data_IF_399651896601
#
_entry.id   IF_399651896601
#
_cell.length_a   1.000
_cell.length_b   1.000
_cell.length_c   1.000
_cell.angle_alpha   90.00
_cell.angle_beta   90.00
_cell.angle_gamma   90.00
#
_symmetry.space_group_name_H-M   'P 1'
#
loop_
_entity.id
_entity.type
_entity.pdbx_description
1 polymer ?
#
# COMPACT_ATOMS: atom_id res chain seq x y z
N UNK A 1 33.36 -7.20 -12.91
CA UNK A 1 32.74 -6.19 -12.86
C UNK A 1 31.34 -6.28 -11.39
N UNK A 2 31.49 -5.84 -10.76
CA UNK A 2 29.97 -6.05 -9.83
C UNK A 2 29.24 -4.89 -9.99
N UNK A 3 27.88 -5.20 -10.64
CA UNK A 3 27.02 -4.33 -10.42
C UNK A 3 26.02 -3.98 -9.29
N UNK A 4 25.32 -2.81 -8.52
CA UNK A 4 24.92 -2.68 -7.39
C UNK A 4 23.91 -1.41 -8.00
N UNK A 5 22.29 -1.92 -7.58
CA UNK A 5 21.60 -0.96 -7.22
C UNK A 5 21.63 0.01 -6.32
N UNK A 6 21.62 1.11 -5.98
CA UNK A 6 21.68 2.40 -5.51
C UNK A 6 20.87 3.09 -5.29
N UNK A 7 19.55 3.16 -4.30
CA UNK A 7 18.86 4.28 -3.70
C UNK A 7 19.04 4.92 -3.13
N UNK A 8 19.26 6.28 -3.51
CA UNK A 8 19.85 7.37 -2.87
C UNK A 8 18.57 8.35 -1.74
N UNK A 9 18.52 7.09 -0.49
CA UNK A 9 17.11 7.51 0.21
C UNK A 9 17.52 9.34 0.97
N UNK A 10 18.40 9.38 1.75
CA UNK A 10 18.91 10.91 2.12
C UNK A 10 20.02 11.31 0.95
N UNK A 11 20.33 12.44 1.48
CA UNK A 11 21.83 13.09 0.79
C UNK A 11 22.49 12.48 1.52
N UNK A 12 22.15 11.99 2.74
CA UNK A 12 23.48 10.86 3.69
C UNK A 12 23.68 9.75 4.06
N UNK A 13 22.33 8.89 3.38
CA UNK A 13 21.97 7.62 3.93
C UNK A 13 21.67 7.12 2.41
N UNK A 14 22.15 5.92 1.69
CA UNK A 14 22.08 5.14 1.08
C UNK A 14 21.56 3.30 1.33
N UNK A 15 20.50 2.58 0.37
CA UNK A 15 20.34 1.64 0.69
C UNK A 15 20.78 1.15 -1.03
N UNK A 16 21.90 -0.19 -0.30
CA UNK A 16 22.48 -0.80 -1.86
C UNK A 16 22.41 -2.19 -1.87
N UNK A 17 21.78 -3.04 -2.84
CA UNK A 17 21.55 -4.06 -3.61
C UNK A 17 22.33 -4.58 -4.24
N UNK A 18 23.31 -5.58 -4.41
CA UNK A 18 24.53 -6.17 -5.61
C UNK A 18 23.39 -7.07 -6.12
N UNK A 19 23.41 -6.67 -7.09
CA UNK A 19 22.36 -7.29 -8.86
C UNK A 19 23.41 -8.18 -9.57
N UNK A 20 22.75 -9.06 -10.60
CA UNK A 20 23.13 -10.21 -11.00
C UNK A 20 22.73 -9.50 -12.31
N UNK A 21 21.73 -9.18 -13.20
CA UNK A 21 21.06 -8.35 -13.79
C UNK A 21 20.24 -7.35 -14.03
N UNK A 22 20.15 -6.62 -14.94
CA UNK A 22 18.91 -5.63 -14.95
C UNK A 22 18.18 -6.30 -15.77
N UNK A 23 17.28 -6.57 -15.65
CA UNK A 23 16.20 -7.51 -16.76
C UNK A 23 15.42 -6.21 -17.66
N UNK A 24 14.92 -5.27 -17.19
CA UNK A 24 14.14 -4.26 -17.76
C UNK A 24 14.68 -2.55 -16.85
N UNK A 25 14.50 -1.75 -18.35
CA UNK A 25 14.30 -0.69 -18.03
C UNK A 25 14.10 0.26 -19.29
N UNK A 26 12.86 1.23 -18.66
CA UNK A 26 12.05 1.78 -19.67
C UNK A 26 11.78 3.20 -19.08
N UNK A 27 11.27 4.30 -19.60
CA UNK A 27 10.74 5.09 -19.15
C UNK A 27 9.15 5.07 -19.94
N UNK A 28 8.11 4.85 -18.57
CA UNK A 28 6.79 6.16 -19.32
C UNK A 28 6.66 7.51 -19.21
N UNK A 29 5.51 8.23 -19.74
CA UNK A 29 5.53 9.84 -19.22
C UNK A 29 5.35 9.97 -17.85
N UNK A 30 4.90 9.02 -17.29
CA UNK A 30 5.19 8.96 -15.43
C UNK A 30 6.50 8.92 -15.21
N UNK A 31 7.37 8.13 -15.18
CA UNK A 31 8.38 7.70 -14.38
C UNK A 31 9.53 6.64 -14.81
N UNK A 32 10.70 6.66 -15.13
CA UNK A 32 11.20 5.68 -15.09
C UNK A 32 11.12 4.77 -14.65
N UNK A 33 11.04 3.18 -14.84
CA UNK A 33 11.10 1.73 -14.32
C UNK A 33 12.63 1.03 -14.91
N UNK A 34 12.53 0.47 -13.94
CA UNK A 34 13.53 -0.78 -14.12
C UNK A 34 13.15 -1.76 -13.24
N UNK A 35 14.11 -2.93 -13.44
CA UNK A 35 13.87 -4.60 -12.95
C UNK A 35 14.97 -4.51 -12.92
N UNK A 36 15.49 -5.40 -11.39
CA UNK A 36 16.43 -5.96 -11.57
C UNK A 36 16.66 -7.49 -11.17
N UNK A 37 17.29 -8.40 -10.85
CA UNK A 37 17.35 -9.57 -10.63
C UNK A 37 18.40 -9.65 -9.94
N UNK A 38 18.65 -10.36 -8.42
CA UNK A 38 19.49 -10.35 -7.16
C UNK A 38 19.35 -11.96 -6.51
N UNK A 39 20.61 -12.45 -6.22
CA UNK A 39 20.59 -13.35 -5.66
C UNK A 39 20.28 -13.71 -4.11
N UNK A 40 20.10 -12.48 -3.66
CA UNK A 40 19.28 -12.17 -2.04
C UNK A 40 18.28 -11.94 -2.07
N UNK A 41 17.65 -10.94 -3.32
CA UNK A 41 16.50 -11.03 -2.87
C UNK A 41 15.36 -11.32 -4.06
N UNK A 42 15.75 -12.03 -4.98
CA UNK A 42 15.14 -12.11 -5.87
C UNK A 42 15.09 -11.07 -6.84
N UNK A 43 14.05 -10.69 -8.36
CA UNK A 43 13.42 -10.08 -9.06
C UNK A 43 12.82 -9.00 -8.08
N UNK A 44 13.28 -7.72 -8.20
CA UNK A 44 12.73 -6.55 -7.92
C UNK A 44 12.38 -4.89 -8.65
N UNK A 45 11.85 -4.86 -8.51
CA UNK A 45 11.12 -3.12 -9.23
C UNK A 45 11.40 -1.95 -8.33
N UNK A 46 11.83 -0.92 -9.13
CA UNK A 46 12.15 0.32 -8.81
C UNK A 46 11.12 1.48 -9.87
N UNK A 47 10.95 2.48 -9.16
CA UNK A 47 10.26 3.53 -10.11
C UNK A 47 10.90 4.65 -9.71
N UNK A 48 11.76 5.51 -10.71
CA UNK A 48 12.88 6.48 -10.66
C UNK A 48 13.62 6.34 -9.73
N UNK A 49 14.51 5.04 -9.27
CA UNK A 49 15.18 4.62 -8.73
C UNK A 49 15.36 4.52 -7.24
N UNK A 50 13.95 4.31 -6.73
CA UNK A 50 13.15 4.14 -5.34
C UNK A 50 12.63 2.68 -5.70
N UNK A 51 13.00 1.90 -4.79
CA UNK A 51 12.85 0.35 -4.56
C UNK A 51 11.46 0.27 -3.91
N UNK A 52 10.65 -0.45 -4.76
CA UNK A 52 8.98 -0.37 -4.84
C UNK A 52 8.87 -1.69 -4.42
N UNK A 53 9.40 -3.20 -4.49
CA UNK A 53 8.75 -4.31 -4.05
C UNK A 53 10.62 -5.36 -4.05
N UNK A 54 10.20 -6.63 -3.73
CA UNK A 54 11.33 -7.82 -4.22
C UNK A 54 10.59 -8.62 -3.83
N UNK A 55 10.91 -9.97 -4.48
CA UNK A 55 10.33 -10.93 -4.21
C UNK A 55 10.35 -11.78 -3.16
N UNK A 56 11.44 -11.49 -2.30
CA UNK A 56 11.84 -11.73 -0.90
C UNK A 56 10.55 -11.30 0.28
N UNK A 57 10.43 -9.68 0.12
CA UNK A 57 9.78 -9.17 1.32
C UNK A 57 8.20 -8.70 0.68
N UNK A 58 8.25 -8.43 -0.17
CA UNK A 58 6.84 -7.87 -0.83
C UNK A 58 5.53 -8.21 -0.04
N UNK A 59 5.86 -9.25 0.35
CA UNK A 59 4.23 -10.14 1.36
C UNK A 59 4.30 -9.28 2.76
N UNK A 60 5.17 -8.96 2.98
CA UNK A 60 4.86 -8.01 4.15
C UNK A 60 3.91 -6.77 3.92
N UNK A 61 4.27 -6.03 3.21
CA UNK A 61 3.86 -4.90 2.52
C UNK A 61 2.26 -5.23 1.89
N UNK A 62 2.32 -5.89 1.49
CA UNK A 62 0.66 -6.44 0.62
C UNK A 62 0.18 -7.29 1.47
N UNK A 63 0.35 -7.92 2.42
CA UNK A 63 -0.82 -8.69 3.48
C UNK A 63 -0.69 -7.46 4.69
N UNK A 64 -0.33 -6.85 5.04
CA UNK A 64 -0.37 -5.32 6.22
C UNK A 64 -1.23 -4.52 5.30
N UNK A 65 -1.08 -4.29 4.06
CA UNK A 65 -2.15 -3.09 3.52
C UNK A 65 -3.69 -4.02 3.39
N UNK A 66 -3.61 -5.18 2.98
CA UNK A 66 -4.73 -5.54 2.75
C UNK A 66 -5.36 -6.30 3.40
N UNK A 67 -4.37 -6.97 4.54
CA UNK A 67 -5.30 -7.72 5.67
C UNK A 67 -5.93 -7.64 6.94
N UNK A 68 -4.98 -6.20 7.18
CA UNK A 68 -5.54 -5.09 8.23
C UNK A 68 -6.97 -5.00 8.15
N UNK A 69 -7.59 -4.58 6.67
CA UNK A 69 -8.52 -3.59 6.75
C UNK A 69 -10.13 -4.53 6.12
N UNK A 70 -9.31 -5.95 5.80
CA UNK A 70 -10.22 -7.03 5.17
C UNK A 70 -10.56 -7.69 6.16
N UNK A 71 -9.75 -7.39 7.58
CA UNK A 71 -10.00 -8.45 8.69
C UNK A 71 -11.19 -7.60 9.74
N UNK A 72 -11.17 -5.95 9.61
CA UNK A 72 -11.91 -5.44 10.47
C UNK A 72 -13.30 -5.44 9.87
N UNK A 73 -13.34 -4.77 8.50
CA UNK A 73 -14.61 -5.14 7.78
C UNK A 73 -15.41 -6.01 7.54
N UNK A 74 -17.07 -6.19 8.22
CA UNK A 74 -17.53 -7.76 8.39
C UNK A 74 -17.73 -8.28 7.13
N UNK A 75 -18.17 -7.77 6.03
CA UNK A 75 -18.48 -8.57 4.85
C UNK A 75 -18.23 -7.83 3.57
N UNK A 76 -16.73 -6.88 2.98
CA UNK A 76 -16.25 -6.37 2.33
C UNK A 76 -16.62 -7.32 0.93
N UNK A 77 -17.26 -6.50 -0.08
CA UNK A 77 -17.50 -6.85 -1.38
C UNK A 77 -17.22 -6.08 -2.31
N UNK A 78 -17.13 -4.80 -2.68
CA UNK A 78 -16.63 -3.90 -3.49
C UNK A 78 -15.13 -2.68 -2.83
N UNK A 79 -14.12 -3.44 -3.71
CA UNK A 79 -12.70 -2.37 -3.16
C UNK A 79 -12.52 -1.87 -4.55
N UNK A 80 -12.05 -0.66 -3.79
CA UNK A 80 -11.09 0.44 -4.86
C UNK A 80 -9.74 0.28 -4.37
N UNK A 81 -9.22 -0.54 -5.51
CA UNK A 81 -7.47 0.24 -5.07
C UNK A 81 -6.98 1.25 -6.00
N UNK A 82 -6.11 2.45 -5.51
CA UNK A 82 -5.49 3.24 -6.29
C UNK A 82 -3.88 3.01 -6.07
N UNK A 83 -3.27 2.52 -7.62
CA UNK A 83 -1.87 2.55 -7.56
C UNK A 83 -1.89 1.04 -8.17
N UNK A 84 -0.77 0.09 -6.79
CA UNK A 84 -0.43 -1.16 -6.77
C UNK A 84 -0.34 -2.06 -8.16
N UNK A 85 -0.13 -0.86 -9.19
CA UNK A 85 0.33 -1.48 -10.27
C UNK A 85 1.36 -2.69 -10.50
N UNK A 86 2.04 -3.24 -10.13
CA UNK A 86 2.59 -4.54 -9.37
C UNK A 86 1.62 -6.05 -9.06
N UNK A 87 0.26 -5.49 -8.87
CA UNK A 87 -0.37 -6.95 -8.75
C UNK A 87 -0.47 -7.15 -7.55
N UNK A 88 0.30 -7.02 -6.28
CA UNK A 88 0.36 -7.70 -5.08
C UNK A 88 -0.83 -7.58 -4.21
N UNK A 89 -0.96 -6.51 -3.79
CA UNK A 89 -2.57 -6.45 -3.11
C UNK A 89 -3.64 -6.67 -3.88
N UNK A 90 -4.14 -7.02 -5.36
CA UNK A 90 -4.73 -7.48 -6.25
C UNK A 90 -4.73 -9.26 -5.88
N UNK A 91 -3.48 -9.51 -5.76
CA UNK A 91 -3.53 -10.91 -5.45
C UNK A 91 -3.79 -11.36 -3.83
N UNK A 92 -4.00 -10.38 -2.87
CA UNK A 92 -4.13 -10.77 -1.86
C UNK A 92 -5.80 -10.75 -1.58
N UNK A 93 -6.10 -9.80 -1.92
CA UNK A 93 -7.83 -9.56 -2.68
C UNK A 93 -8.70 -10.72 -2.70
N UNK A 94 -7.97 -11.18 -4.20
CA UNK A 94 -8.60 -12.06 -5.07
C UNK A 94 -8.38 -13.22 -3.82
N UNK A 95 -7.83 -13.36 -3.00
CA UNK A 95 -8.08 -14.67 -1.77
C UNK A 95 -9.41 -15.09 -0.90
N UNK A 96 -10.01 -13.51 -1.07
CA UNK A 96 -11.15 -13.57 -0.13
C UNK A 96 -12.52 -13.67 -0.93
N UNK A 97 -12.89 -14.96 -0.62
CA UNK A 97 -14.34 -15.37 -1.53
C UNK A 97 -15.98 -14.52 -1.43
N UNK A 98 -15.54 -13.44 0.03
CA UNK A 98 -16.54 -12.71 -0.47
C UNK A 98 -16.74 -11.46 -1.22
N UNK A 99 -15.25 -11.02 -1.44
CA UNK A 99 -15.05 -9.77 -2.75
C UNK A 99 -15.65 -10.29 -4.33
N UNK A 100 -16.73 -9.36 -4.37
CA UNK A 100 -17.06 -9.51 -5.67
C UNK A 100 -17.15 -8.46 -6.77
N UNK A 101 -16.32 -7.51 -6.47
CA UNK A 101 -15.73 -6.38 -7.38
C UNK A 101 -14.16 -5.54 -6.87
N UNK A 102 -13.20 -6.02 -7.75
CA UNK A 102 -12.05 -5.44 -7.07
C UNK A 102 -11.68 -4.14 -8.70
N UNK A 103 -11.93 -2.71 -8.09
CA UNK A 103 -11.73 -1.53 -9.33
C UNK A 103 -10.46 -1.50 -9.06
N UNK A 104 -9.31 -1.70 -9.49
CA UNK A 104 -7.96 -1.08 -9.67
C UNK A 104 -7.91 0.15 -10.37
N UNK A 105 -7.62 1.09 -9.97
CA UNK A 105 -7.11 2.49 -10.94
C UNK A 105 -5.51 2.65 -11.17
N UNK A 106 -4.73 2.53 -11.92
CA UNK A 106 -3.12 2.35 -11.99
C UNK A 106 -3.00 3.81 -12.97
N UNK A 107 -2.04 4.56 -12.85
CA UNK A 107 -2.09 5.88 -13.86
C UNK A 107 -0.82 5.39 -14.35
N UNK A 108 -0.29 4.29 -14.88
CA UNK A 108 0.49 4.78 -15.16
C UNK A 108 0.43 2.39 -15.94
N UNK A 109 0.07 2.45 -16.97
CA UNK A 109 -0.26 1.10 -17.99
C UNK A 109 1.06 0.27 -17.66
N UNK A 110 2.15 1.01 -18.11
CA UNK A 110 3.83 0.49 -18.39
C UNK A 110 3.84 -0.41 -16.61
N UNK A 111 3.96 0.17 -15.51
CA UNK A 111 4.15 -0.54 -14.49
C UNK A 111 3.19 -2.16 -14.68
N UNK A 112 2.25 -1.90 -14.49
CA UNK A 112 1.28 -3.39 -14.67
C UNK A 112 1.35 -4.34 -16.00
N UNK A 113 1.97 -3.45 -16.97
CA UNK A 113 2.62 -4.45 -18.19
C UNK A 113 4.40 -5.35 -17.88
N UNK A 114 5.07 -4.33 -17.38
CA UNK A 114 6.37 -4.62 -16.63
C UNK A 114 5.91 -5.60 -15.84
N UNK A 115 5.26 -5.15 -14.77
CA UNK A 115 5.18 -6.15 -13.69
C UNK A 115 4.17 -7.60 -13.82
N UNK A 116 3.60 -7.71 -14.81
CA UNK A 116 3.00 -9.05 -15.43
C UNK A 116 4.12 -9.75 -16.46
N UNK A 117 5.29 -9.34 -16.69
CA UNK A 117 6.37 -10.21 -17.69
C UNK A 117 7.39 -10.30 -16.50
N UNK A 118 7.53 -9.28 -15.34
CA UNK A 118 9.04 -9.40 -14.84
C UNK A 118 8.34 -10.39 -13.14
N UNK A 119 7.31 -9.90 -12.73
CA UNK A 119 6.99 -10.09 -11.67
C UNK A 119 5.68 -10.90 -11.38
N UNK A 120 5.99 -12.26 -11.86
CA UNK A 120 4.36 -13.13 -12.07
C UNK A 120 4.20 -13.63 -10.77
N UNK A 121 4.92 -13.36 -10.02
CA UNK A 121 4.58 -13.63 -8.49
C UNK A 121 3.57 -13.09 -7.89
N UNK A 122 3.64 -11.35 -8.01
CA UNK A 122 2.35 -10.57 -7.45
C UNK A 122 1.35 -10.25 -8.48
N UNK A 123 2.19 -10.16 -9.73
CA UNK A 123 1.03 -9.81 -11.18
C UNK A 123 0.22 -10.75 -11.77
N UNK A 124 -0.52 -11.95 -10.75
CA UNK A 124 -1.04 -13.66 -11.52
C UNK A 124 -2.54 -13.27 -11.22
N UNK A 125 -2.94 -12.17 -10.85
CA UNK A 125 -4.36 -12.24 -10.35
C UNK A 125 -5.17 -11.02 -11.32
N UNK A 126 -4.33 -10.16 -12.01
CA UNK A 126 -4.98 -9.21 -12.79
C UNK A 126 -6.12 -9.88 -13.94
N UNK A 127 -6.30 -11.16 -14.45
CA UNK A 127 -7.33 -11.41 -15.08
C UNK A 127 -8.61 -12.25 -14.22
N UNK A 128 -7.99 -12.54 -12.88
CA UNK A 128 -9.67 -12.56 -12.10
C UNK A 128 -10.35 -11.82 -12.60
N UNK A 129 -11.85 -12.59 -12.69
CA UNK A 129 -13.13 -11.85 -13.58
C UNK A 129 -13.46 -10.65 -12.49
N UNK A 130 -13.12 -10.94 -11.37
CA UNK A 130 -13.94 -9.68 -10.56
C UNK A 130 -13.08 -8.02 -10.03
N UNK A 131 -11.50 -8.32 -11.13
CA UNK A 131 -10.85 -7.06 -11.64
C UNK A 131 -11.06 -6.23 -12.41
N UNK A 132 -10.81 -5.32 -12.13
CA UNK A 132 -11.43 -4.47 -13.46
C UNK A 132 -10.62 -3.22 -13.01
N UNK A 133 -9.27 -3.20 -14.57
CA UNK A 133 -7.62 -2.23 -14.73
C UNK A 133 -8.56 -1.23 -15.16
N UNK A 134 -8.47 0.01 -14.70
CA UNK A 134 -8.34 1.33 -14.74
C UNK A 134 -7.13 1.77 -14.97
N UNK A 135 -6.68 2.32 -16.71
CA UNK A 135 -5.89 3.19 -16.96
C UNK A 135 -5.41 5.03 -16.70
N UNK A 136 -6.06 5.15 -15.06
CA UNK A 136 -6.58 6.85 -15.11
C UNK A 136 -5.92 7.43 -13.87
N UNK A 137 -5.79 8.64 -13.81
CA UNK A 137 -5.05 9.46 -12.56
C UNK A 137 -6.90 8.88 -10.97
N UNK A 138 -6.02 8.29 -10.40
CA UNK A 138 -6.91 8.14 -9.40
C UNK A 138 -7.43 9.36 -8.97
N UNK A 139 -7.09 10.33 -8.42
CA UNK A 139 -7.72 11.58 -7.92
C UNK A 139 -8.66 11.69 -8.93
N UNK A 140 -8.73 11.75 -10.12
CA UNK A 140 -10.07 11.95 -11.18
C UNK A 140 -11.04 10.80 -10.81
N UNK A 141 -10.58 9.83 -10.51
CA UNK A 141 -11.63 8.66 -10.73
C UNK A 141 -12.05 8.78 -9.27
N UNK A 142 -11.98 8.85 -8.44
CA UNK A 142 -12.27 9.16 -7.08
C UNK A 142 -13.26 9.98 -6.95
N UNK A 143 -13.16 11.10 -7.11
CA UNK A 143 -14.00 12.39 -7.17
C UNK A 143 -15.61 12.04 -8.42
N UNK A 144 -15.58 11.32 -9.00
CA UNK A 144 -16.66 10.62 -9.34
C UNK A 144 -17.36 9.27 -8.67
N UNK A 145 -16.92 9.09 -7.93
CA UNK A 145 -17.37 8.05 -6.95
C UNK A 145 -18.26 8.20 -5.61
N UNK A 146 -18.96 7.70 -5.98
CA UNK A 146 -19.90 8.10 -4.30
C UNK A 146 -21.40 6.56 -3.78
N UNK A 147 -20.54 6.59 -2.23
CA UNK A 147 -21.33 5.24 -1.92
C UNK A 147 -21.30 4.04 -2.89
N UNK A 148 -20.16 3.66 -3.27
CA UNK A 148 -19.81 2.42 -4.25
C UNK A 148 -18.83 1.10 -3.34
N UNK A 149 -18.27 1.91 -2.54
CA UNK A 149 -16.87 0.83 -1.59
C UNK A 149 -16.82 0.60 -0.61
N UNK A 150 -16.64 -1.04 -0.04
CA UNK A 150 -16.55 -1.02 1.24
C UNK A 150 -14.84 -1.14 2.16
N UNK A 151 -13.95 -1.28 1.50
CA UNK A 151 -13.05 -0.85 1.77
C UNK A 151 -12.27 -0.33 0.13
N UNK A 152 -11.19 0.88 0.61
CA UNK A 152 -10.69 2.08 -0.32
C UNK A 152 -9.10 1.13 -0.01
N UNK A 153 -7.93 1.20 -0.95
CA UNK A 153 -6.34 0.57 -0.60
C UNK A 153 -6.32 1.63 -1.64
N UNK A 154 -5.36 2.74 -0.73
CA UNK A 154 -4.48 3.80 -1.69
C UNK A 154 -2.42 2.53 -1.68
N UNK A 155 -2.36 2.47 -2.57
CA UNK A 155 -1.04 2.12 -2.71
C UNK A 155 -0.09 2.99 -3.72
N UNK A 156 0.01 4.05 -3.04
CA UNK A 156 1.03 4.98 -4.10
C UNK A 156 2.03 5.04 -3.57
N UNK A 157 2.97 5.47 -4.73
CA UNK A 157 4.21 5.87 -4.13
C UNK A 157 4.33 7.18 -3.21
N UNK A 158 5.00 7.46 -2.90
CA UNK A 158 5.55 8.67 -2.25
C UNK A 158 4.78 9.88 -2.60
N UNK A 159 4.82 11.01 -1.30
CA UNK A 159 4.01 11.92 -1.95
C UNK A 159 4.62 12.86 -2.50
N UNK A 160 5.53 12.22 -3.69
CA UNK A 160 5.71 13.43 -4.43
C UNK A 160 5.87 13.17 -5.77
N UNK A 161 6.05 13.86 -6.74
CA UNK A 161 6.24 13.37 -8.42
C UNK A 161 4.22 12.99 -8.47
N UNK A 162 4.19 11.75 -9.33
CA UNK A 162 2.38 11.30 -9.75
C UNK A 162 1.56 11.33 -8.34
N UNK A 163 2.55 10.93 -7.43
CA UNK A 163 1.64 10.44 -6.23
C UNK A 163 0.83 11.48 -5.36
N UNK A 164 1.06 13.03 -5.53
CA UNK A 164 1.37 13.96 -4.33
C UNK A 164 -0.20 14.41 -4.61
N UNK A 165 -0.81 14.14 -5.35
CA UNK A 165 -2.56 14.90 -5.06
C UNK A 165 -3.23 13.44 -4.61
N UNK A 166 -2.41 12.24 -4.10
CA UNK A 166 -3.24 11.58 -3.47
C UNK A 166 -3.24 11.35 -2.01
N UNK A 167 -2.55 12.74 -1.23
CA UNK A 167 -2.15 12.90 -0.05
C UNK A 167 -2.62 13.97 0.22
N UNK A 168 -3.71 14.60 -0.49
CA UNK A 168 -4.09 16.17 -0.27
C UNK A 168 -5.89 15.77 0.55
N UNK A 169 -5.96 16.77 1.59
CA UNK A 169 -7.41 16.30 2.05
C UNK A 169 -8.46 16.92 1.34
N UNK A 170 -8.70 17.06 -0.32
CA UNK A 170 -9.92 16.88 -0.94
C UNK A 170 -9.79 15.55 -1.54
N UNK A 171 -8.64 14.40 -1.56
CA UNK A 171 -8.41 13.80 -2.27
C UNK A 171 -9.43 12.63 -0.88
N UNK A 172 -8.82 12.65 0.41
CA UNK A 172 -8.83 12.36 1.57
C UNK A 172 -10.90 12.21 1.44
N UNK A 173 -11.07 13.40 1.41
CA UNK A 173 -12.84 13.55 1.37
C UNK A 173 -13.51 13.45 0.40
N UNK A 174 -12.77 13.28 -1.06
CA UNK A 174 -14.00 12.26 -1.85
C UNK A 174 -13.57 10.40 -1.83
N UNK A 175 -12.42 10.13 -0.97
CA UNK A 175 -12.69 8.66 -0.41
C UNK A 175 -13.42 8.72 0.34
N UNK A 176 -13.75 9.93 1.50
CA UNK A 176 -15.05 9.59 2.43
C UNK A 176 -16.36 9.52 1.38
N UNK A 177 -16.47 9.94 0.78
CA UNK A 177 -17.65 10.01 -0.31
C UNK A 177 -17.63 9.08 -1.28
N UNK A 178 -16.42 8.29 -1.39
CA UNK A 178 -16.92 7.25 -2.22
C UNK A 178 -16.99 5.85 -1.60
N UNK A 179 -16.89 6.00 -0.34
CA UNK A 179 -17.18 4.47 0.97
C UNK A 179 -18.56 4.97 1.15
N UNK A 180 -18.77 2.99 1.37
CA UNK A 180 -20.50 3.11 1.97
C UNK A 180 -20.89 3.99 3.71
N UNK A 181 -21.27 4.05 4.49
CA UNK A 181 -21.61 4.28 5.59
C UNK A 181 -20.46 3.75 6.54
N UNK A 182 -20.34 2.40 6.43
CA UNK A 182 -19.40 1.68 7.21
C UNK A 182 -18.06 1.20 6.53
N UNK A 183 -17.63 1.99 5.36
CA UNK A 183 -16.42 2.02 4.69
C UNK A 183 -15.15 2.37 5.24
N UNK A 184 -13.76 1.60 5.41
CA UNK A 184 -12.55 1.79 5.66
C UNK A 184 -11.84 2.22 4.63
N UNK A 185 -10.80 2.59 4.53
CA UNK A 185 -9.83 3.10 3.61
C UNK A 185 -8.41 2.93 4.60
N UNK A 186 -7.34 2.47 3.73
CA UNK A 186 -6.24 2.43 4.28
C UNK A 186 -5.21 2.79 3.28
N UNK A 187 -4.04 3.33 3.71
CA UNK A 187 -2.92 4.00 2.39
C UNK A 187 -2.00 3.80 3.22
N UNK A 188 -0.76 3.52 2.39
CA UNK A 188 0.91 3.79 2.69
C UNK A 188 1.14 5.00 3.49
N UNK A 189 1.64 4.92 4.28
CA UNK A 189 2.36 6.20 5.56
C UNK A 189 3.19 6.31 5.61
N UNK A 190 4.52 6.15 5.10
CA UNK A 190 5.66 6.36 5.22
C UNK A 190 7.02 5.92 6.44
N UNK A 191 7.69 5.82 6.04
CA UNK A 191 8.80 6.04 7.81
C UNK A 191 8.84 6.82 8.30
N UNK A 192 8.69 6.17 9.72
CA UNK A 192 8.53 7.19 10.82
C UNK A 192 10.47 7.36 11.40
N UNK A 193 11.14 7.36 10.76
CA UNK A 193 12.37 7.31 10.79
C UNK A 193 13.09 8.28 10.58
N UNK A 194 12.90 9.05 9.48
CA UNK A 194 13.45 10.22 9.06
C UNK A 194 12.80 11.31 8.85
N UNK A 195 13.63 12.68 8.70
CA UNK A 195 12.81 13.46 9.45
C UNK A 195 11.61 13.95 8.47
N UNK A 196 12.13 13.86 6.99
CA UNK A 196 11.34 14.58 5.66
C UNK A 196 10.12 13.35 5.74
N UNK A 197 10.51 12.04 5.62
CA UNK A 197 9.66 11.28 5.69
C UNK A 197 8.36 11.43 7.24
N UNK A 198 9.33 11.40 8.10
CA UNK A 198 8.25 11.24 9.52
C UNK A 198 7.46 12.90 9.12
N UNK A 199 7.65 14.03 8.60
CA UNK A 199 6.90 15.19 8.36
C UNK A 199 6.02 14.52 7.31
N UNK A 200 6.04 13.87 6.44
CA UNK A 200 5.17 13.98 5.14
C UNK A 200 4.37 13.20 6.16
N UNK A 201 4.42 12.14 6.50
CA UNK A 201 3.01 10.92 7.30
C UNK A 201 2.62 12.04 8.51
N UNK A 202 3.29 12.89 8.86
CA UNK A 202 2.44 13.77 9.83
C UNK A 202 1.29 14.67 9.18
N UNK A 203 1.45 15.08 8.06
CA UNK A 203 0.89 15.84 6.92
C UNK A 203 -0.60 15.48 6.65
N UNK A 204 0.06 14.22 6.00
CA UNK A 204 -0.71 13.18 5.42
C UNK A 204 -1.81 12.59 6.51
N UNK A 205 -1.30 11.93 7.60
CA UNK A 205 -2.18 11.59 8.78
C UNK A 205 -3.33 12.63 9.07
N UNK A 206 -3.06 14.00 9.38
CA UNK A 206 -3.65 15.36 9.76
C UNK A 206 -4.89 15.89 9.05
N UNK A 207 -4.39 15.19 7.81
CA UNK A 207 -5.66 15.22 6.72
C UNK A 207 -6.51 14.58 6.83
N UNK A 208 -5.90 13.01 7.18
CA UNK A 208 -7.17 11.94 7.06
C UNK A 208 -8.27 12.10 8.35
N UNK A 209 -7.43 12.33 9.88
CA UNK A 209 -7.93 12.72 11.04
C UNK A 209 -9.08 13.68 10.40
N UNK A 210 -9.03 15.15 10.00
CA UNK A 210 -9.71 15.77 9.67
C UNK A 210 -11.15 15.56 8.80
N UNK A 211 -10.78 14.34 7.97
CA UNK A 211 -11.84 13.55 7.02
C UNK A 211 -12.05 12.65 7.72
N UNK A 212 -12.02 11.75 8.49
CA UNK A 212 -12.18 10.29 9.00
C UNK A 212 -12.77 10.65 10.93
N UNK A 213 -14.11 9.87 10.97
CA UNK A 213 -14.37 9.81 12.75
C UNK A 213 -13.58 9.17 13.30
N UNK A 214 -12.76 7.91 13.08
CA UNK A 214 -12.04 6.79 13.64
C UNK A 214 -10.70 7.00 12.18
N UNK A 215 -9.55 7.39 12.60
CA UNK A 215 -8.10 6.92 12.63
C UNK A 215 -7.12 6.91 13.30
N UNK A 216 -6.63 5.67 12.65
CA UNK A 216 -5.19 5.45 13.70
C UNK A 216 -4.01 4.63 12.90
N UNK A 217 -2.63 4.56 13.16
CA UNK A 217 -1.81 4.30 12.63
C UNK A 217 -1.33 2.78 13.13
N UNK A 218 -0.60 2.27 12.31
CA UNK A 218 -0.23 0.98 12.63
C UNK A 218 0.70 0.11 11.17
N UNK A 219 1.50 -0.47 11.71
CA UNK A 219 3.18 -0.60 11.86
C UNK A 219 3.89 -2.20 11.18
N UNK A 220 4.46 -2.07 9.59
CA UNK A 220 4.88 -3.50 9.80
C UNK A 220 6.45 -2.99 9.58
N UNK A 221 7.23 -4.18 9.59
CA UNK A 221 9.09 -4.19 9.12
C UNK A 221 9.33 -4.65 7.91
N UNK A 222 9.48 -3.81 6.94
CA UNK A 222 10.01 -4.22 5.65
C UNK A 222 11.40 -3.92 5.14
N UNK A 223 12.26 -4.87 5.46
CA UNK A 223 13.70 -5.25 5.04
C UNK A 223 14.04 -4.26 4.10
N UNK A 224 13.51 -4.18 3.24
CA UNK A 224 14.08 -3.17 1.92
C UNK A 224 14.01 -1.71 1.55
N UNK A 225 12.91 -1.32 2.62
CA UNK A 225 12.77 -0.07 3.19
C UNK A 225 13.16 0.65 3.70
N UNK A 226 13.74 2.09 3.53
CA UNK A 226 14.69 2.58 3.86
C UNK A 226 14.41 2.27 5.91
N UNK A 227 15.18 2.64 6.34
CA UNK A 227 14.82 2.11 8.36
C UNK A 227 14.51 0.98 8.78
N UNK A 228 13.74 0.32 7.21
CA UNK A 228 13.15 -1.06 7.78
C UNK A 228 11.53 -0.70 8.81
N UNK A 229 11.57 0.26 9.08
CA UNK A 229 10.21 0.56 9.45
C UNK A 229 9.10 1.59 9.13
N UNK A 230 7.87 0.58 8.63
CA UNK A 230 6.86 1.26 7.71
C UNK A 230 6.01 1.37 8.57
N UNK A 231 4.77 2.81 7.95
CA UNK A 231 3.69 2.71 8.94
C UNK A 231 2.62 2.68 7.48
N UNK A 232 1.18 2.15 8.18
CA UNK A 232 -0.01 2.39 7.48
C UNK A 232 -1.36 3.53 7.76
N UNK A 233 -1.84 3.97 7.23
CA UNK A 233 -2.79 5.06 7.67
C UNK A 233 -4.08 4.10 7.69
N UNK A 234 -4.95 3.82 8.48
CA UNK A 234 -6.35 3.20 8.90
C UNK A 234 -7.67 3.92 8.69
N UNK A 235 -8.20 4.88 8.25
CA UNK A 235 -9.39 5.34 8.35
C UNK A 235 -10.63 4.60 8.36
N UNK A 236 -11.32 5.11 9.24
CA UNK A 236 -13.16 4.50 9.41
C UNK A 236 -14.03 5.01 9.43
N UNK A 237 -15.03 4.92 8.67
CA UNK A 237 -16.74 5.72 8.93
C UNK A 237 -17.21 5.17 10.28
N UNK A 238 -16.83 3.86 10.75
CA UNK A 238 -17.71 3.01 11.73
C UNK A 238 -16.70 2.01 12.60
N UNK A 239 -15.76 1.76 11.91
CA UNK A 239 -15.28 0.40 12.66
C UNK A 239 -14.25 0.61 13.69
N UNK A 240 -13.62 0.78 14.76
CA UNK A 240 -12.41 0.56 15.11
C UNK A 240 -11.34 -0.37 15.04
N UNK A 241 -10.36 -0.40 14.60
CA UNK A 241 -9.56 -1.42 13.93
C UNK A 241 -8.85 -2.64 15.14
N UNK A 242 -9.22 -1.84 16.12
CA UNK A 242 -8.90 -3.35 17.47
C UNK A 242 -9.71 -3.80 17.91
N UNK A 243 -10.91 -2.73 18.30
CA UNK A 243 -12.21 -2.90 18.94
C UNK A 243 -13.49 -4.24 18.77
N UNK A 244 -13.29 -3.62 16.99
CA UNK A 244 -14.28 -4.06 15.92
C UNK A 244 -13.55 -5.33 15.14
N UNK A 245 -12.23 -5.83 15.18
CA UNK A 245 -11.98 -6.50 14.49
C UNK A 245 -12.07 -8.11 15.00
N UNK A 246 -12.08 -8.75 14.29
CA UNK A 246 -12.40 -10.46 14.67
C UNK A 246 -12.16 -11.16 14.19
N UNK A 247 -10.47 -11.17 14.89
CA UNK A 247 -9.53 -12.43 14.92
C UNK A 247 -10.10 -14.17 13.99
N UNK A 248 -11.37 -14.32 15.01
CA UNK A 248 -11.63 -15.61 14.67
C UNK A 248 -12.58 -16.14 13.57
N UNK A 249 -13.36 -14.88 13.21
CA UNK A 249 -13.86 -15.11 12.09
C UNK A 249 -12.85 -14.82 10.91
N UNK A 250 -11.81 -13.96 10.51
CA UNK A 250 -10.36 -14.26 9.75
C UNK A 250 -10.12 -15.54 9.63
N UNK A 251 -9.79 -16.14 10.94
CA UNK A 251 -9.00 -17.21 11.07
C UNK A 251 -9.54 -18.25 10.36
N UNK A 252 -11.30 -18.61 10.53
CA UNK A 252 -11.73 -19.27 9.30
C UNK A 252 -11.78 -19.01 8.07
N UNK A 253 -11.52 -18.36 7.28
CA UNK A 253 -11.10 -18.29 5.77
C UNK A 253 -10.24 -19.45 5.54
N UNK A 254 -9.26 -19.19 6.28
CA UNK A 254 -7.93 -20.15 6.12
C UNK A 254 -7.26 -19.92 5.14
N UNK A 255 -7.23 -18.81 4.89
CA UNK A 255 -6.28 -17.49 4.51
C UNK A 255 -4.52 -17.74 4.90
N UNK A 256 -3.75 -18.66 4.14
CA UNK A 256 -2.75 -18.93 4.73
C UNK A 256 -1.45 -17.91 4.47
N UNK A 257 -1.17 -16.77 5.41
CA UNK A 257 -0.20 -15.88 5.44
C UNK A 257 1.35 -16.29 5.82
N UNK A 258 2.07 -15.25 5.52
CA UNK A 258 3.40 -15.06 5.69
C UNK A 258 4.09 -14.51 6.38
N UNK A 259 3.28 -12.94 7.06
CA UNK A 259 3.41 -11.99 7.76
C UNK A 259 2.13 -11.93 8.79
N UNK A 260 1.67 -11.69 8.07
CA UNK A 260 0.24 -11.06 8.54
C UNK A 260 -0.14 -12.23 9.44
N UNK A 261 -1.33 -12.16 10.51
CA UNK A 261 -1.60 -13.39 12.10
C UNK A 261 -2.71 -12.50 12.59
N UNK A 262 -3.42 -12.64 13.05
CA UNK A 262 -4.62 -12.55 14.13
C UNK A 262 -3.44 -11.71 15.65
N UNK A 263 -2.72 -12.66 15.66
CA UNK A 263 -2.06 -11.67 16.80
C UNK A 263 -1.43 -10.25 16.67
N UNK A 264 -0.57 -10.47 15.30
CA UNK A 264 0.14 -9.19 14.74
C UNK A 264 -0.54 -8.57 14.25
N UNK A 265 -2.04 -8.39 14.11
CA UNK A 265 -3.11 -7.13 13.78
C UNK A 265 -3.15 -6.54 14.77
N UNK A 266 -3.37 -6.73 16.31
CA UNK A 266 -3.83 -6.03 17.49
C UNK A 266 -2.20 -5.65 17.83
N UNK A 267 -1.27 -6.33 17.65
CA UNK A 267 0.51 -5.62 17.64
C UNK A 267 0.57 -4.69 16.60
N UNK A 268 0.36 -4.66 15.69
CA UNK A 268 0.56 -3.48 14.62
C UNK A 268 0.34 -2.07 15.25
N UNK A 269 -0.91 -1.89 15.79
CA UNK A 269 -1.60 -0.68 16.32
C UNK A 269 -0.24 -0.62 17.87
N UNK A 270 0.44 -0.89 18.14
CA UNK A 270 1.23 -0.54 19.66
C UNK A 270 2.04 0.13 18.65
N UNK A 271 2.51 1.14 18.89
CA UNK A 271 3.01 1.92 18.30
C UNK A 271 4.46 2.38 19.45
N UNK A 272 6.09 2.76 18.92
CA UNK A 272 7.16 2.97 19.89
C UNK A 272 6.81 4.22 20.25
N UNK A 273 7.11 4.71 21.20
CA UNK A 273 7.20 5.99 21.98
C UNK A 273 7.34 7.08 20.69
N UNK A 274 8.68 7.21 20.15
CA UNK A 274 8.89 8.21 19.32
C UNK A 274 7.86 7.97 18.33
N UNK A 275 6.40 7.02 18.02
CA UNK A 275 5.97 7.46 16.82
C UNK A 275 5.05 8.20 17.46
N UNK A 276 4.79 7.57 18.33
CA UNK A 276 3.16 8.29 19.09
C UNK A 276 3.76 9.86 19.69
N UNK A 277 5.09 10.18 19.98
CA UNK A 277 4.35 11.67 19.87
C UNK A 277 4.77 12.00 18.71
N UNK A 278 5.47 11.85 17.43
CA UNK A 278 5.23 12.21 16.17
C UNK A 278 3.58 12.41 15.89
N UNK A 279 2.74 11.13 16.63
CA UNK A 279 1.58 11.57 15.74
C UNK A 279 0.97 12.58 16.94
N UNK A 280 1.17 12.89 18.23
CA UNK A 280 0.71 13.36 19.55
C UNK A 280 -0.29 14.92 19.27
N UNK A 281 0.39 15.56 17.98
CA UNK A 281 -0.18 16.68 17.80
C UNK A 281 -0.87 17.17 16.49
N UNK A 282 -1.18 15.40 15.98
CA UNK A 282 -2.46 15.21 14.31
C UNK A 282 -3.41 14.28 14.83
N UNK A 283 -3.47 13.75 16.20
CA UNK A 283 -4.75 12.58 16.56
C UNK A 283 -5.89 13.71 17.13
#
# INVERSE_FOLDING_TARGET
MELWFTERHTPNVKFSIKVDHQLYSGNSEFQRIDVFDSKEFGRFLTLDGYMMLTEKDEFIYHEMITHVPMAVHPDPKNILVIGAGDGGVVRELTRYGSVENIDLVEIDELVVEVSKKYLPTTACRFDDPRVHVFYEDGVKFIRRCENKYDVIIVDSTDPFGPGEGLFTKEFYGSCFKALHEDGIMVNQHESPFYDEDAAAMQRSHKRIVESFPISKVYQAHIPTYPSGHWLFGFASKKYHPTNDYNGTKWSMLGIKTRYYNTRLHTGAFALPNYVEELLKDVE
#
